data_IF_912808410355
#
_entry.id   IF_912808410355
#
_cell.length_a   1.000
_cell.length_b   1.000
_cell.length_c   1.000
_cell.angle_alpha   90.00
_cell.angle_beta   90.00
_cell.angle_gamma   90.00
#
_symmetry.space_group_name_H-M   'P 1'
#
loop_
_entity.id
_entity.type
_entity.pdbx_description
1 polymer ?
#
# COMPACT_ATOMS: atom_id res chain seq x y z
N UNK A 1 16.72 36.63 10.85
CA UNK A 1 17.61 36.17 9.91
C UNK A 1 17.15 34.54 9.58
N UNK A 2 16.72 34.32 8.44
CA UNK A 2 15.71 33.81 7.66
C UNK A 2 16.73 32.56 7.74
N UNK A 3 16.44 31.51 7.98
CA UNK A 3 17.00 30.20 7.33
C UNK A 3 16.97 29.40 6.05
N UNK A 4 15.77 29.44 5.82
CA UNK A 4 15.11 29.36 4.23
C UNK A 4 15.63 29.09 3.04
N UNK A 5 16.96 30.55 2.88
CA UNK A 5 17.73 30.82 1.62
C UNK A 5 18.66 29.43 1.19
N UNK A 6 18.83 28.32 2.26
CA UNK A 6 20.16 27.77 1.60
C UNK A 6 19.41 26.58 1.01
N UNK A 7 18.08 26.00 0.72
CA UNK A 7 18.20 24.71 0.21
C UNK A 7 17.70 25.05 -1.62
N UNK A 8 18.69 24.42 -2.19
CA UNK A 8 18.29 24.17 -3.65
C UNK A 8 17.93 22.36 -4.11
N UNK A 9 17.38 22.82 -5.21
CA UNK A 9 16.71 21.74 -5.86
C UNK A 9 17.59 20.79 -6.48
N UNK A 10 18.07 20.06 -6.30
CA UNK A 10 18.92 19.16 -7.41
C UNK A 10 17.75 18.17 -8.02
N UNK A 11 18.56 17.70 -9.35
CA UNK A 11 17.23 16.29 -10.30
C UNK A 11 17.81 15.06 -9.56
N UNK A 12 17.54 14.01 -9.88
CA UNK A 12 18.06 12.57 -10.16
C UNK A 12 19.24 12.50 -11.06
N UNK A 13 19.02 12.87 -11.73
CA UNK A 13 19.97 13.04 -12.98
C UNK A 13 21.29 13.75 -12.77
N UNK A 14 20.86 14.88 -12.35
CA UNK A 14 22.16 16.13 -11.77
C UNK A 14 21.98 15.81 -10.19
N UNK A 15 22.54 15.10 -9.27
CA UNK A 15 22.20 14.66 -7.67
C UNK A 15 23.43 15.99 -7.12
N UNK A 16 24.39 16.57 -7.82
CA UNK A 16 25.41 16.81 -7.07
C UNK A 16 25.74 18.38 -8.69
N UNK A 17 24.78 19.32 -9.05
CA UNK A 17 24.50 19.85 -10.02
C UNK A 17 25.21 21.65 -9.28
N UNK A 18 24.99 21.70 -8.13
CA UNK A 18 25.01 22.88 -7.30
C UNK A 18 26.60 22.58 -6.42
N UNK A 19 27.58 21.28 -6.61
CA UNK A 19 28.91 21.37 -6.15
C UNK A 19 29.68 22.34 -6.97
N UNK A 20 30.54 23.37 -6.32
CA UNK A 20 31.52 23.86 -7.49
C UNK A 20 32.46 22.86 -7.77
N UNK A 21 33.13 21.78 -7.03
CA UNK A 21 34.33 20.87 -7.26
C UNK A 21 34.13 20.15 -8.60
N UNK A 22 34.74 19.89 -9.18
CA UNK A 22 35.22 18.73 -10.74
C UNK A 22 34.88 17.07 -9.99
N UNK A 23 35.32 16.72 -8.27
CA UNK A 23 34.95 15.97 -7.94
C UNK A 23 33.44 15.18 -7.89
N UNK A 24 32.67 15.87 -7.65
CA UNK A 24 31.23 15.88 -7.92
C UNK A 24 30.43 15.67 -9.72
N UNK A 25 31.49 16.25 -10.17
CA UNK A 25 30.29 16.46 -11.45
C UNK A 25 30.17 14.87 -12.34
N UNK A 26 30.73 13.93 -12.06
CA UNK A 26 30.19 12.38 -12.36
C UNK A 26 29.12 11.74 -11.32
N UNK A 27 28.87 12.42 -9.86
CA UNK A 27 28.20 11.79 -9.40
C UNK A 27 26.86 11.43 -9.54
N UNK A 28 26.52 10.41 -9.09
CA UNK A 28 25.00 9.78 -10.07
C UNK A 28 24.66 8.62 -8.40
N UNK A 29 23.27 9.05 -8.22
CA UNK A 29 22.33 7.95 -7.29
C UNK A 29 22.18 6.65 -8.16
N UNK A 30 22.90 5.95 -7.07
CA UNK A 30 22.40 4.16 -7.67
C UNK A 30 21.82 3.58 -7.06
N UNK A 31 21.25 4.11 -5.68
CA UNK A 31 20.60 3.20 -4.21
C UNK A 31 20.39 4.25 -3.30
N UNK A 32 18.96 4.41 -2.85
CA UNK A 32 18.77 4.50 -2.03
C UNK A 32 18.47 3.53 -0.52
N UNK A 33 18.81 4.06 0.50
CA UNK A 33 18.89 3.66 1.59
C UNK A 33 18.08 4.07 2.38
N UNK A 34 16.76 3.58 2.55
CA UNK A 34 15.24 3.91 3.58
C UNK A 34 15.61 3.16 4.52
N UNK A 35 15.91 3.36 6.39
CA UNK A 35 16.04 2.75 7.18
C UNK A 35 14.49 2.01 7.50
N UNK A 36 14.01 0.96 7.90
CA UNK A 36 12.42 0.72 7.85
C UNK A 36 12.74 0.55 9.54
N UNK A 37 11.35 0.93 10.14
CA UNK A 37 10.86 0.70 10.87
C UNK A 37 11.20 -0.87 11.94
N UNK A 38 11.84 -0.91 13.16
CA UNK A 38 12.86 -2.25 13.21
C UNK A 38 11.80 -3.58 13.61
N UNK A 39 10.42 -3.01 13.45
CA UNK A 39 9.26 -3.68 13.99
C UNK A 39 8.67 -3.95 12.22
N UNK A 40 8.95 -3.56 11.29
CA UNK A 40 8.60 -3.87 9.92
C UNK A 40 9.12 -5.68 9.54
N UNK A 41 8.16 -6.57 10.50
CA UNK A 41 8.97 -8.05 9.79
C UNK A 41 8.50 -9.07 9.06
N UNK A 42 7.47 -8.15 8.09
CA UNK A 42 6.90 -8.87 6.74
C UNK A 42 7.42 -7.41 5.80
N UNK A 43 8.36 -8.41 4.52
CA UNK A 43 9.27 -7.54 4.02
C UNK A 43 8.55 -7.64 3.12
N UNK A 44 8.65 -5.90 1.99
CA UNK A 44 7.61 -5.63 0.64
C UNK A 44 7.82 -6.97 -0.67
N UNK A 45 8.99 -7.79 -0.51
CA UNK A 45 8.99 -9.03 -1.38
C UNK A 45 8.08 -10.48 -1.18
N UNK A 46 7.61 -10.36 0.15
CA UNK A 46 6.78 -11.45 1.27
C UNK A 46 5.46 -10.93 1.03
N UNK A 47 5.16 -9.28 1.22
CA UNK A 47 3.91 -8.78 1.31
C UNK A 47 3.12 -8.71 -0.57
N UNK A 48 4.26 -8.66 -1.68
CA UNK A 48 4.24 -8.64 -2.55
C UNK A 48 3.76 -9.72 -3.27
N UNK A 49 4.26 -11.01 -2.98
CA UNK A 49 3.93 -12.57 -2.96
C UNK A 49 2.52 -12.97 -2.19
N UNK A 50 2.50 -12.92 -1.76
CA UNK A 50 1.24 -12.83 -0.05
C UNK A 50 0.08 -12.53 -1.20
N UNK A 51 0.29 -10.83 -1.48
CA UNK A 51 -0.91 -10.45 -1.88
C UNK A 51 -0.98 -11.31 -3.35
N UNK A 52 -0.07 -11.54 -4.64
CA UNK A 52 -0.40 -12.60 -5.76
C UNK A 52 -0.91 -13.88 -5.37
N UNK A 53 -0.25 -14.46 -4.52
CA UNK A 53 -1.01 -15.59 -4.10
C UNK A 53 -2.63 -15.63 -3.28
N UNK A 54 -2.95 -14.69 -2.83
CA UNK A 54 -4.27 -14.35 -2.67
C UNK A 54 -4.96 -14.40 -3.33
N UNK A 55 -4.56 -13.27 -4.16
CA UNK A 55 -5.69 -13.42 -5.50
C UNK A 55 -5.36 -14.34 -6.56
N UNK A 56 -4.89 -15.13 -6.70
CA UNK A 56 -4.72 -16.58 -7.40
C UNK A 56 -5.23 -17.45 -6.65
N UNK A 57 -4.95 -18.30 -5.55
CA UNK A 57 -5.30 -19.40 -4.95
C UNK A 57 -5.91 -19.32 -3.85
N UNK A 58 -6.40 -18.01 -3.62
CA UNK A 58 -7.30 -17.47 -2.49
C UNK A 58 -8.24 -18.12 -1.53
N UNK A 59 -9.04 -17.74 -1.13
CA UNK A 59 -10.61 -18.39 -0.68
C UNK A 59 -11.70 -17.54 -1.46
N UNK A 60 -10.86 -16.19 -2.41
CA UNK A 60 -12.00 -15.81 -3.55
C UNK A 60 -11.29 -15.75 -4.81
N UNK A 61 -10.39 -16.28 -5.42
CA UNK A 61 -9.71 -16.03 -6.33
C UNK A 61 -10.13 -15.15 -7.73
N UNK A 62 -9.45 -14.22 -8.24
CA UNK A 62 -9.83 -13.41 -9.56
C UNK A 62 -10.59 -14.61 -10.31
N UNK A 63 -11.24 -14.14 -11.40
CA UNK A 63 -11.69 -14.59 -11.88
C UNK A 63 -10.74 -14.89 -13.31
N UNK A 64 -11.29 -15.91 -14.01
CA UNK A 64 -10.12 -16.80 -14.89
C UNK A 64 -10.16 -15.37 -16.30
N UNK A 65 -9.18 -15.21 -16.72
CA UNK A 65 -8.93 -14.73 -17.86
C UNK A 65 -9.01 -13.22 -17.71
N UNK A 66 -9.01 -12.83 -16.44
CA UNK A 66 -8.80 -11.38 -16.07
C UNK A 66 -7.36 -10.51 -15.98
N UNK A 67 -7.59 -9.40 -16.44
CA UNK A 67 -6.06 -8.84 -16.38
C UNK A 67 -6.64 -7.52 -15.42
N UNK A 68 -5.49 -7.67 -14.12
CA UNK A 68 -5.44 -6.87 -12.97
C UNK A 68 -4.12 -5.97 -13.43
N UNK A 69 -4.09 -4.75 -12.72
CA UNK A 69 -3.04 -4.20 -12.48
C UNK A 69 -2.80 -3.64 -10.63
N UNK A 70 -1.72 -3.94 -10.08
CA UNK A 70 -2.04 -3.77 -8.82
C UNK A 70 -0.59 -2.85 -8.29
N UNK A 71 -0.60 -2.20 -7.67
CA UNK A 71 0.66 -1.38 -6.56
C UNK A 71 0.14 -1.69 -5.18
N UNK A 72 1.68 -2.14 -5.05
CA UNK A 72 1.69 -2.35 -3.45
C UNK A 72 2.89 -1.13 -2.31
N UNK A 73 2.45 -0.61 -1.90
CA UNK A 73 3.01 0.24 -1.06
C UNK A 73 2.83 -0.03 0.35
N UNK A 74 3.98 0.44 1.26
CA UNK A 74 4.22 0.24 2.55
C UNK A 74 3.65 1.91 3.08
N UNK A 75 2.77 2.02 4.36
CA UNK A 75 1.89 3.24 4.80
C UNK A 75 2.27 3.04 6.51
N UNK A 76 2.11 4.24 6.75
CA UNK A 76 1.69 4.40 8.13
C UNK A 76 0.14 4.04 8.22
N UNK A 77 -0.57 3.48 9.47
CA UNK A 77 -1.86 3.16 9.51
C UNK A 77 -2.81 4.53 9.60
N UNK A 78 -1.65 5.75 10.58
CA UNK A 78 -2.58 7.05 10.98
C UNK A 78 -2.27 7.42 9.47
N UNK A 79 -1.00 7.47 8.70
CA UNK A 79 -1.07 8.82 7.94
C UNK A 79 -1.78 8.41 6.20
N UNK A 80 -2.29 7.13 6.41
CA UNK A 80 -3.21 6.36 5.37
C UNK A 80 -4.50 6.80 5.84
N UNK A 81 -5.11 6.21 6.83
CA UNK A 81 -6.12 6.76 7.44
C UNK A 81 -6.57 8.43 7.30
N UNK A 82 -5.50 9.61 7.71
CA UNK A 82 -5.32 10.94 7.76
C UNK A 82 -5.79 11.03 5.85
N UNK A 83 -5.44 10.32 5.28
CA UNK A 83 -5.65 11.02 3.84
C UNK A 83 -6.91 10.28 3.38
N UNK A 84 -6.93 9.14 3.67
CA UNK A 84 -8.38 8.56 3.68
C UNK A 84 -9.80 9.12 3.95
N UNK A 85 -9.60 9.86 5.35
CA UNK A 85 -10.55 10.97 5.44
C UNK A 85 -11.02 12.05 4.85
N UNK A 86 -9.97 12.53 4.60
CA UNK A 86 -9.38 13.82 3.44
C UNK A 86 -10.45 13.43 1.89
N UNK A 87 -9.69 12.27 1.85
CA UNK A 87 -10.42 12.13 0.14
C UNK A 87 -11.51 12.14 -0.15
N UNK A 88 -12.27 13.07 -1.02
CA UNK A 88 -13.37 12.74 -1.68
C UNK A 88 -14.22 11.09 -2.54
N UNK A 89 -12.84 11.00 -3.21
CA UNK A 89 -12.86 9.79 -4.42
C UNK A 89 -13.02 8.68 -3.81
N UNK A 90 -13.08 8.29 -1.88
CA UNK A 90 -13.10 7.12 -1.64
C UNK A 90 -14.51 7.48 -0.85
N UNK A 91 -15.47 6.49 -0.77
CA UNK A 91 -16.47 6.67 -0.28
C UNK A 91 -17.92 5.58 0.07
N UNK A 92 -18.67 5.93 0.64
CA UNK A 92 -19.72 5.01 1.29
C UNK A 92 -18.81 4.24 2.43
N UNK A 93 -20.10 2.56 2.03
CA UNK A 93 -19.29 1.81 3.42
C UNK A 93 -17.85 0.96 3.55
N UNK A 94 -17.11 1.27 1.66
CA UNK A 94 -15.61 1.08 2.26
C UNK A 94 -14.89 1.99 3.33
N UNK A 95 -15.20 3.26 2.76
CA UNK A 95 -14.53 4.80 3.70
C UNK A 95 -14.65 3.96 4.97
N UNK A 96 -15.59 3.88 5.85
CA UNK A 96 -16.15 3.86 7.07
C UNK A 96 -15.46 2.65 7.59
N UNK A 97 -15.42 1.21 6.92
CA UNK A 97 -14.82 0.14 7.09
C UNK A 97 -13.06 0.32 7.24
N UNK A 98 -12.51 1.13 6.38
CA UNK A 98 -11.15 1.28 6.19
C UNK A 98 -10.53 2.15 7.44
N UNK A 99 -11.26 3.49 7.59
CA UNK A 99 -11.48 4.29 8.98
C UNK A 99 -11.24 3.03 10.68
N UNK A 100 -12.46 2.82 10.46
CA UNK A 100 -12.62 1.18 11.73
C UNK A 100 -11.92 0.41 11.74
N UNK A 101 -11.22 0.05 10.93
CA UNK A 101 -10.54 -1.22 10.96
C UNK A 101 -9.40 -1.06 12.00
N UNK A 102 -8.78 -2.01 12.85
CA UNK A 102 -7.72 -1.87 13.93
C UNK A 102 -6.29 -2.60 13.18
N UNK A 103 -5.42 -1.46 12.76
CA UNK A 103 -4.37 -1.54 11.55
C UNK A 103 -3.01 -1.27 13.09
N UNK A 104 -2.34 -2.20 12.44
CA UNK A 104 -1.07 -2.17 13.08
C UNK A 104 -0.46 -0.70 12.82
N UNK A 105 1.00 -0.51 13.41
CA UNK A 105 1.45 1.15 13.25
C UNK A 105 1.99 1.12 11.56
N UNK A 106 1.61 -0.33 11.16
CA UNK A 106 2.37 -0.12 9.53
C UNK A 106 1.54 -1.67 8.95
N UNK A 107 0.82 -1.16 7.82
CA UNK A 107 0.51 -1.91 6.82
C UNK A 107 1.09 -1.72 5.71
N UNK A 108 0.87 -2.84 4.81
CA UNK A 108 1.08 -2.85 3.36
C UNK A 108 0.03 -2.83 2.71
N UNK A 109 -0.21 -2.18 1.88
CA UNK A 109 -1.60 -1.39 1.07
C UNK A 109 -1.01 -2.28 -0.16
N UNK A 110 -1.72 -3.19 -0.86
CA UNK A 110 -2.36 -3.51 -2.38
C UNK A 110 -3.61 -2.79 -2.73
N UNK A 111 -3.80 -1.75 -4.14
CA UNK A 111 -4.94 -1.55 -4.51
C UNK A 111 -4.61 -1.96 -5.57
N UNK A 112 -5.90 -2.80 -6.24
CA UNK A 112 -5.94 -3.39 -7.08
C UNK A 112 -6.84 -2.63 -8.45
N UNK A 113 -7.00 -2.85 -9.67
CA UNK A 113 -6.76 -2.39 -10.69
C UNK A 113 -7.40 -2.77 -11.98
N UNK A 114 -8.04 -2.07 -12.89
CA UNK A 114 -7.61 -2.78 -14.55
C UNK A 114 -6.65 -1.93 -15.01
N UNK A 115 -6.36 -1.85 -16.22
CA UNK A 115 -5.48 -1.11 -16.97
C UNK A 115 -6.20 0.09 -17.52
N UNK A 116 -7.24 0.20 -17.20
CA UNK A 116 -8.16 1.74 -17.55
C UNK A 116 -8.17 2.04 -16.42
N UNK A 117 -8.87 1.86 -15.75
CA UNK A 117 -8.94 2.62 -14.11
C UNK A 117 -7.68 3.10 -13.46
N UNK A 118 -6.82 2.50 -13.64
CA UNK A 118 -5.53 2.87 -13.27
C UNK A 118 -4.63 4.20 -14.05
N UNK A 119 -5.49 4.62 -15.43
CA UNK A 119 -4.71 5.47 -16.05
C UNK A 119 -5.90 6.65 -15.54
N UNK A 120 -6.94 6.03 -15.00
CA UNK A 120 -7.57 7.80 -14.02
C UNK A 120 -7.78 7.49 -12.92
N UNK A 121 -6.36 7.17 -12.19
CA UNK A 121 -5.74 7.13 -10.81
C UNK A 121 -7.08 6.88 -9.85
N UNK A 122 -7.50 5.55 -10.10
CA UNK A 122 -8.66 4.93 -9.64
C UNK A 122 -8.33 3.05 -9.28
N UNK A 123 -8.90 2.70 -8.17
CA UNK A 123 -9.04 1.45 -8.24
C UNK A 123 -9.77 0.83 -7.85
N UNK A 124 -10.32 -0.71 -7.74
CA UNK A 124 -11.34 -1.24 -7.67
C UNK A 124 -11.74 -2.21 -6.66
N UNK A 125 -10.23 -2.24 -6.40
CA UNK A 125 -10.17 -3.63 -4.61
C UNK A 125 -8.94 -2.63 -4.40
N UNK A 126 -9.20 -3.48 -2.95
CA UNK A 126 -7.67 -3.04 -2.16
C UNK A 126 -7.58 -4.02 -1.11
N UNK A 127 -6.15 -4.24 -0.85
CA UNK A 127 -6.17 -5.47 0.28
C UNK A 127 -5.12 -4.81 1.18
N UNK A 128 -5.62 -5.05 2.20
CA UNK A 128 -4.45 -4.24 3.66
C UNK A 128 -3.71 -5.60 4.40
N UNK A 129 -2.40 -5.51 4.79
CA UNK A 129 -1.95 -6.76 5.24
C UNK A 129 -1.19 -5.97 6.15
N UNK A 130 -1.03 -6.75 7.39
CA UNK A 130 -0.07 -6.71 9.02
C UNK A 130 1.32 -6.60 8.21
N UNK A 131 2.21 -5.06 8.52
CA UNK A 131 3.35 -5.46 8.21
C UNK A 131 4.31 -5.27 9.17
N UNK A 132 3.81 -5.88 10.89
CA UNK A 132 4.36 -5.67 11.93
C UNK A 132 4.02 -7.15 12.94
N UNK A 133 3.63 -8.21 12.29
CA UNK A 133 3.41 -9.30 12.78
C UNK A 133 4.63 -10.25 12.64
N UNK A 134 5.52 -10.18 13.63
CA UNK A 134 6.54 -11.17 13.54
C UNK A 134 6.41 -12.68 13.35
N UNK A 135 4.87 -12.82 13.46
CA UNK A 135 4.65 -14.58 13.65
C UNK A 135 4.45 -15.05 12.17
N UNK A 136 5.31 -15.21 11.70
CA UNK A 136 5.64 -16.17 10.65
C UNK A 136 5.08 -17.85 10.66
N UNK A 137 5.51 -17.75 11.80
CA UNK A 137 5.60 -19.36 12.41
C UNK A 137 4.24 -20.16 12.91
N UNK A 138 3.40 -19.13 13.80
CA UNK A 138 1.92 -19.44 13.85
C UNK A 138 0.91 -18.56 12.67
N UNK A 139 0.02 -19.60 12.08
CA UNK A 139 -0.75 -19.73 11.67
C UNK A 139 -1.75 -18.61 11.63
N UNK A 140 -1.48 -16.82 12.01
CA UNK A 140 -2.10 -15.70 11.65
C UNK A 140 -1.88 -15.01 10.23
N UNK A 141 -3.07 -15.37 9.84
CA UNK A 141 -3.18 -14.98 8.26
C UNK A 141 -2.87 -13.34 8.67
N UNK A 142 -1.92 -12.79 7.57
CA UNK A 142 -1.47 -11.31 8.14
C UNK A 142 -2.60 -10.19 7.39
N UNK A 143 -3.49 -10.89 6.67
CA UNK A 143 -4.35 -10.40 6.28
C UNK A 143 -5.21 -9.34 7.39
N UNK A 144 -5.89 -8.09 7.35
CA UNK A 144 -6.32 -7.66 7.85
C UNK A 144 -7.92 -7.02 7.16
N UNK A 145 -7.89 -6.78 5.78
CA UNK A 145 -8.93 -6.50 4.94
C UNK A 145 -8.63 -7.63 3.57
N UNK A 146 -9.42 -7.38 2.57
CA UNK A 146 -9.16 -7.28 1.31
C UNK A 146 -10.57 -7.46 0.47
N UNK A 147 -10.70 -6.08 -0.31
CA UNK A 147 -12.10 -6.23 -0.85
C UNK A 147 -11.96 -6.04 -2.88
N UNK A 148 -12.38 -6.68 -3.48
CA UNK A 148 -12.27 -6.76 -4.98
C UNK A 148 -13.84 -7.68 -5.43
N UNK A 149 -14.13 -7.77 -6.86
CA UNK A 149 -15.28 -7.65 -7.46
C UNK A 149 -15.82 -8.10 -6.53
N UNK A 150 -16.39 -7.57 -5.84
CA UNK A 150 -17.54 -7.16 -4.68
C UNK A 150 -17.93 -8.33 -3.66
N UNK A 151 -16.76 -8.34 -3.36
CA UNK A 151 -16.30 -9.50 -2.10
C UNK A 151 -15.74 -8.75 -0.85
N UNK A 152 -16.28 -8.37 -0.07
CA UNK A 152 -15.24 -8.28 1.46
C UNK A 152 -14.92 -9.78 2.06
N UNK A 153 -13.50 -9.30 2.69
CA UNK A 153 -12.82 -10.71 3.34
C UNK A 153 -12.35 -9.83 4.69
N UNK A 154 -12.66 -10.32 5.57
CA UNK A 154 -12.01 -9.52 6.67
C UNK A 154 -11.58 -10.73 7.91
N UNK A 155 -9.90 -10.97 8.58
CA UNK A 155 -9.98 -11.53 9.22
C UNK A 155 -9.93 -11.07 10.54
N UNK A 156 -10.42 -12.15 11.26
CA UNK A 156 -10.85 -12.29 12.78
C UNK A 156 -9.67 -12.23 13.56
N UNK A 157 -8.92 -11.02 13.90
CA UNK A 157 -7.72 -11.21 14.71
C UNK A 157 -7.51 -12.39 16.21
N UNK A 158 -8.85 -13.10 16.75
CA UNK A 158 -8.65 -13.59 17.52
C UNK A 158 -8.47 -15.48 16.90
N UNK A 159 -9.07 -15.62 15.74
CA UNK A 159 -9.33 -17.02 15.65
C UNK A 159 -8.51 -17.46 14.04
N UNK A 160 -8.13 -15.67 13.38
CA UNK A 160 -7.36 -16.73 12.21
C UNK A 160 -8.68 -16.78 11.13
N UNK A 161 -9.85 -16.49 11.30
CA UNK A 161 -11.03 -16.85 10.50
C UNK A 161 -11.55 -15.88 9.54
N UNK A 162 -11.69 -16.09 8.17
CA UNK A 162 -12.19 -15.20 7.15
C UNK A 162 -13.32 -15.17 7.37
N UNK A 163 -13.89 -14.18 7.51
CA UNK A 163 -15.25 -13.42 7.10
C UNK A 163 -15.30 -13.05 5.61
N UNK A 164 -16.97 -13.28 4.85
CA UNK A 164 -17.13 -12.89 4.03
C UNK A 164 -18.40 -12.02 3.92
N UNK A 165 -18.64 -11.22 3.30
CA UNK A 165 -19.49 -10.35 2.92
C UNK A 165 -19.75 -9.96 1.79
N UNK A 166 -21.31 -9.54 0.87
CA UNK A 166 -20.65 -8.90 -0.38
C UNK A 166 -21.10 -7.46 -0.05
N UNK A 167 -19.87 -6.35 -0.62
CA UNK A 167 -19.68 -4.66 -0.43
C UNK A 167 -20.28 -4.32 -1.90
N UNK A 168 -20.80 -3.35 -1.74
CA UNK A 168 -21.07 -2.55 -3.09
C UNK A 168 -19.84 -1.83 -3.74
N UNK A 169 -19.03 -2.12 -4.17
CA UNK A 169 -17.57 -1.91 -4.42
C UNK A 169 -17.81 -1.02 -5.91
N UNK A 170 -17.61 0.46 -5.98
CA UNK A 170 -17.78 1.30 -6.85
C UNK A 170 -15.85 1.73 -6.49
N UNK A 171 -15.21 2.36 -7.79
CA UNK A 171 -14.21 2.51 -8.14
C UNK A 171 -13.81 4.14 -7.15
N UNK A 172 -12.60 3.54 -7.13
CA UNK A 172 -12.19 5.15 -5.53
C UNK A 172 -10.72 5.33 -6.55
N UNK A 173 -10.23 6.36 -5.93
CA UNK A 173 -9.22 7.04 -5.81
C UNK A 173 -7.98 6.60 -5.25
N UNK A 174 -7.05 5.97 -5.97
CA UNK A 174 -5.85 5.48 -5.40
C UNK A 174 -5.11 6.67 -4.43
N UNK A 175 -4.42 6.30 -3.50
CA UNK A 175 -3.40 6.68 -2.56
C UNK A 175 -2.39 7.56 -3.28
N UNK A 176 -2.34 9.03 -2.84
CA UNK A 176 -1.34 9.87 -3.51
C UNK A 176 -0.95 10.44 -2.34
N UNK A 177 0.45 10.34 -2.44
CA UNK A 177 1.39 10.99 -0.93
C UNK A 177 2.57 12.28 -1.48
#
# INVERSE_FOLDING_TARGET
MQIDQLRQKATLTRPAEHYPTDEWRNCTITHFIAPLYPKIYLEAFQAKQYVIKFLITGPQPILQHSEYVFRVFLASSRSYKHELARNAGVHGELKHLMIEAQMPKFIWVAEISTKELIKEGKANGLMIVDATEANIYHKVNPLIMAVFDGNLLVSEKSSGKLESKQLNLHPFSIYES
#
